data_IF_389691977954
#
_entry.id   IF_389691977954
#
_cell.length_a   1.000
_cell.length_b   1.000
_cell.length_c   1.000
_cell.angle_alpha   90.00
_cell.angle_beta   90.00
_cell.angle_gamma   90.00
#
_symmetry.space_group_name_H-M   'P 1'
#
loop_
_entity.id
_entity.type
_entity.pdbx_description
1 polymer ?
#
# COMPACT_ATOMS: atom_id res chain seq x y z
N UNK A 1 -15.83 37.28 -30.04
CA UNK A 1 -15.48 37.72 -28.57
C UNK A 1 -15.68 36.56 -27.96
N UNK A 2 -14.71 35.74 -27.77
CA UNK A 2 -14.14 34.38 -27.13
C UNK A 2 -14.04 34.58 -25.68
N UNK A 3 -15.39 33.91 -25.03
CA UNK A 3 -15.50 33.84 -23.45
C UNK A 3 -14.00 33.15 -22.75
N UNK A 4 -13.10 33.34 -22.50
CA UNK A 4 -11.79 32.39 -21.97
C UNK A 4 -12.53 32.17 -20.63
N UNK A 5 -13.15 30.84 -20.48
CA UNK A 5 -13.31 29.56 -19.57
C UNK A 5 -12.03 30.04 -18.49
N UNK A 6 -11.52 30.41 -17.31
CA UNK A 6 -10.67 30.12 -16.92
C UNK A 6 -10.39 28.46 -16.25
N UNK A 7 -9.09 28.19 -16.59
CA UNK A 7 -8.33 26.73 -16.69
C UNK A 7 -8.36 26.37 -14.90
N UNK A 8 -8.41 27.47 -14.15
CA UNK A 8 -8.80 27.18 -12.79
C UNK A 8 -9.89 26.63 -11.88
N UNK A 9 -11.06 26.14 -12.84
CA UNK A 9 -12.02 25.37 -12.47
C UNK A 9 -11.78 23.90 -12.73
N UNK A 10 -10.92 23.44 -13.20
CA UNK A 10 -10.74 21.58 -13.69
C UNK A 10 -9.32 20.91 -12.27
N UNK A 11 -8.88 21.99 -12.19
CA UNK A 11 -7.69 21.89 -10.86
C UNK A 11 -8.27 20.70 -10.05
N UNK A 12 -9.36 22.07 -9.60
CA UNK A 12 -10.39 21.55 -8.15
C UNK A 12 -11.04 20.12 -8.10
N UNK A 13 -11.55 19.34 -9.42
CA UNK A 13 -11.85 18.55 -9.19
C UNK A 13 -11.12 17.08 -8.82
N UNK A 14 -10.53 17.16 -9.16
CA UNK A 14 -9.27 16.22 -8.96
C UNK A 14 -8.45 15.70 -7.75
N UNK A 15 -8.43 17.10 -6.70
CA UNK A 15 -8.32 17.41 -6.07
C UNK A 15 -9.05 17.23 -4.73
N UNK A 16 -10.28 17.26 -5.00
CA UNK A 16 -11.39 17.07 -3.75
C UNK A 16 -11.42 15.35 -4.08
N UNK A 17 -11.18 14.55 -5.13
CA UNK A 17 -10.98 13.21 -4.56
C UNK A 17 -9.88 13.09 -3.68
N UNK A 18 -8.81 13.70 -3.56
CA UNK A 18 -7.98 13.26 -2.77
C UNK A 18 -8.38 13.19 -1.32
N UNK A 19 -8.98 14.09 -0.75
CA UNK A 19 -9.77 14.39 0.72
C UNK A 19 -10.80 13.41 1.15
N UNK A 20 -10.97 12.60 0.21
CA UNK A 20 -11.69 11.23 0.41
C UNK A 20 -11.38 9.70 1.28
N UNK A 21 -10.98 10.45 2.44
CA UNK A 21 -10.08 8.76 3.15
C UNK A 21 -11.19 8.09 3.06
N UNK A 22 -10.99 6.83 2.52
CA UNK A 22 -12.12 5.99 2.80
C UNK A 22 -12.01 5.69 3.80
N UNK A 23 -13.54 5.71 4.55
CA UNK A 23 -13.48 5.84 5.98
C UNK A 23 -13.48 4.21 6.49
N UNK A 24 -12.49 3.94 7.45
CA UNK A 24 -12.11 2.15 7.86
C UNK A 24 -13.12 2.42 8.15
N UNK A 25 -14.21 1.62 8.02
CA UNK A 25 -15.37 0.95 9.12
C UNK A 25 -14.90 0.02 10.16
N UNK A 26 -13.76 -0.85 9.37
CA UNK A 26 -13.30 -2.06 10.07
C UNK A 26 -12.12 -1.84 10.76
N UNK A 27 -11.68 -1.58 12.53
CA UNK A 27 -10.73 -1.57 12.80
C UNK A 27 -9.49 -2.18 11.89
N UNK A 28 -7.79 -1.88 11.82
CA UNK A 28 -7.16 -2.58 11.08
C UNK A 28 -6.74 -3.95 11.73
N UNK A 29 -6.99 -4.08 13.23
CA UNK A 29 -6.71 -5.14 13.83
C UNK A 29 -7.50 -6.51 13.13
N UNK A 30 -9.08 -6.13 13.42
CA UNK A 30 -10.11 -6.67 12.81
C UNK A 30 -9.89 -7.23 11.54
N UNK A 31 -9.38 -6.25 10.78
CA UNK A 31 -9.08 -6.93 9.01
C UNK A 31 -7.63 -8.04 9.48
N UNK A 32 -6.51 -7.48 10.01
CA UNK A 32 -6.02 -8.79 10.37
C UNK A 32 -6.36 -9.96 10.51
N UNK A 33 -7.03 -9.93 11.56
CA UNK A 33 -7.16 -11.10 12.01
C UNK A 33 -8.06 -11.99 11.03
N UNK A 34 -9.02 -11.31 10.53
CA UNK A 34 -9.62 -12.01 9.32
C UNK A 34 -8.46 -12.56 8.17
N UNK A 35 -7.64 -11.41 8.07
CA UNK A 35 -7.01 -12.14 6.36
C UNK A 35 -6.26 -13.47 7.21
N UNK A 36 -5.90 -13.12 8.34
CA UNK A 36 -4.44 -14.15 9.07
C UNK A 36 -5.56 -15.71 9.15
N UNK A 37 -6.78 -15.80 8.75
CA UNK A 37 -7.82 -17.24 9.61
C UNK A 37 -6.72 -18.28 9.03
N UNK A 38 -6.18 -18.25 7.72
CA UNK A 38 -5.47 -19.41 6.97
C UNK A 38 -4.83 -18.59 5.92
N UNK A 39 -3.95 -19.64 5.32
CA UNK A 39 -2.93 -19.08 4.37
C UNK A 39 -3.63 -18.74 2.89
N UNK A 40 -4.88 -18.21 2.76
CA UNK A 40 -5.57 -17.97 1.19
C UNK A 40 -5.66 -16.67 1.79
N UNK A 41 -5.47 -16.12 2.98
CA UNK A 41 -5.88 -14.41 3.14
C UNK A 41 -4.37 -13.99 3.36
N UNK A 42 -3.19 -14.86 3.95
CA UNK A 42 -2.09 -14.39 3.98
C UNK A 42 -1.50 -13.90 2.58
N UNK A 43 -1.68 -14.91 2.16
CA UNK A 43 -1.23 -15.33 0.39
C UNK A 43 -1.92 -13.69 -0.39
N UNK A 44 -2.90 -13.88 -0.43
CA UNK A 44 -3.60 -12.48 -0.74
C UNK A 44 -2.99 -11.15 -0.74
N UNK A 45 -2.64 -11.50 1.16
CA UNK A 45 -1.82 -10.19 1.38
C UNK A 45 -0.11 -10.05 1.14
N UNK A 46 0.07 -11.31 0.58
CA UNK A 46 1.31 -11.14 0.14
C UNK A 46 1.52 -10.45 -1.11
N UNK A 47 0.83 -10.55 -2.06
CA UNK A 47 0.20 -10.32 -3.49
C UNK A 47 0.20 -9.03 -3.29
N UNK A 48 -1.04 -8.19 -2.18
CA UNK A 48 -0.97 -6.98 -2.17
C UNK A 48 0.28 -5.81 -1.52
N UNK A 49 1.16 -6.83 -1.08
CA UNK A 49 2.44 -5.43 -0.21
C UNK A 49 3.69 -5.83 -1.83
N UNK A 50 3.39 -6.64 -2.73
CA UNK A 50 4.23 -6.34 -3.87
C UNK A 50 3.74 -5.58 -4.16
N UNK A 51 2.47 -5.06 -4.40
CA UNK A 51 2.32 -3.60 -5.58
C UNK A 51 2.16 -2.76 -4.53
N UNK A 52 2.73 -2.86 -3.30
CA UNK A 52 2.41 -1.90 -2.68
C UNK A 52 4.26 -1.25 -2.91
N UNK A 53 4.59 -2.20 -2.91
CA UNK A 53 6.47 -1.89 -3.19
C UNK A 53 6.90 -1.40 -4.72
N UNK A 54 6.18 -2.18 -5.54
CA UNK A 54 6.21 -1.79 -6.83
C UNK A 54 5.66 0.09 -7.03
N UNK A 55 4.43 0.10 -6.27
CA UNK A 55 4.30 1.63 -6.37
C UNK A 55 4.87 2.32 -5.78
N UNK A 56 5.97 2.10 -5.09
CA UNK A 56 6.75 2.89 -4.54
C UNK A 56 8.48 3.17 -5.18
N UNK A 57 8.94 2.13 -6.12
CA UNK A 57 9.48 2.38 -7.21
C UNK A 57 8.86 3.09 -8.48
N UNK A 58 7.46 2.66 -8.81
CA UNK A 58 6.79 3.92 -9.65
C UNK A 58 6.77 5.30 -9.58
N UNK A 59 6.88 5.69 -8.34
CA UNK A 59 7.32 7.03 -7.50
C UNK A 59 8.45 7.56 -7.56
N UNK A 60 9.67 6.68 -7.27
CA UNK A 60 10.52 6.93 -7.58
C UNK A 60 10.88 7.67 -9.06
N UNK A 61 10.67 6.61 -9.72
CA UNK A 61 11.03 6.85 -11.36
C UNK A 61 10.04 8.29 -12.00
N UNK A 62 8.84 7.88 -11.29
CA UNK A 62 8.12 9.37 -11.63
C UNK A 62 8.65 10.71 -10.98
N UNK A 63 9.38 10.96 -10.19
CA UNK A 63 10.11 12.10 -9.72
C UNK A 63 11.25 12.40 -10.26
N UNK A 64 11.70 11.15 -11.07
CA UNK A 64 13.34 11.18 -11.78
C UNK A 64 13.25 11.87 -13.16
N UNK A 65 11.57 11.71 -13.76
CA UNK A 65 11.12 12.25 -14.81
C UNK A 65 10.56 13.56 -14.67
N UNK A 66 10.55 13.50 -13.65
CA UNK A 66 10.59 15.56 -13.60
C UNK A 66 11.57 16.33 -14.21
N UNK A 67 11.38 17.23 -15.04
CA UNK A 67 12.28 18.52 -15.56
C UNK A 67 13.27 19.00 -14.81
N UNK A 68 12.42 19.52 -13.47
CA UNK A 68 13.21 20.36 -12.51
C UNK A 68 14.16 19.28 -11.71
N UNK A 69 15.41 19.57 -11.48
CA UNK A 69 16.56 18.77 -11.10
C UNK A 69 16.72 19.33 -9.60
N UNK A 70 15.77 19.60 -8.82
CA UNK A 70 15.72 19.38 -7.49
C UNK A 70 14.38 18.81 -6.60
N UNK A 71 13.63 17.96 -7.78
CA UNK A 71 12.90 17.84 -7.47
C UNK A 71 12.62 16.12 -6.48
N UNK A 72 14.24 15.46 -6.89
CA UNK A 72 14.10 14.43 -5.57
C UNK A 72 14.19 14.50 -4.48
N UNK A 73 15.39 15.99 -4.45
CA UNK A 73 15.41 16.15 -3.55
C UNK A 73 14.75 17.13 -2.37
N UNK A 74 14.18 17.82 -3.13
CA UNK A 74 12.64 18.11 -2.04
C UNK A 74 11.38 17.08 -1.73
N UNK A 75 11.45 16.31 -2.36
CA UNK A 75 10.76 15.08 -2.11
C UNK A 75 11.58 14.06 -1.58
N UNK A 76 12.51 14.27 -0.99
CA UNK A 76 13.15 13.11 -0.76
C UNK A 76 13.13 12.40 0.70
N UNK A 77 12.20 13.02 1.85
CA UNK A 77 11.61 12.43 2.69
C UNK A 77 10.59 11.05 2.42
N UNK A 78 10.03 11.46 1.49
CA UNK A 78 8.70 10.37 0.85
C UNK A 78 9.76 9.77 0.29
N UNK A 79 10.55 10.00 -0.93
CA UNK A 79 11.12 8.69 -1.61
C UNK A 79 11.89 7.36 -0.18
N UNK A 80 12.50 8.36 0.34
CA UNK A 80 13.51 7.21 1.56
C UNK A 80 12.17 6.12 2.15
N UNK A 81 11.15 6.46 1.70
CA UNK A 81 10.09 5.27 2.35
C UNK A 81 10.18 4.42 1.66
N UNK A 82 10.35 4.14 0.14
CA UNK A 82 10.61 3.28 -0.51
C UNK A 82 11.58 2.04 0.05
N UNK A 83 12.69 2.19 0.48
CA UNK A 83 13.33 1.34 1.31
C UNK A 83 12.84 0.66 2.41
N UNK A 84 12.32 1.62 3.23
CA UNK A 84 11.97 0.70 4.41
C UNK A 84 10.11 0.02 3.81
N UNK A 85 9.71 0.30 2.71
CA UNK A 85 8.76 -0.49 2.13
C UNK A 85 9.42 -1.83 1.93
N UNK A 86 10.29 -1.70 0.67
CA UNK A 86 11.11 -2.72 0.28
C UNK A 86 11.38 -3.94 1.09
N UNK A 87 12.20 -3.54 2.39
CA UNK A 87 12.50 -4.37 3.23
C UNK A 87 11.51 -4.32 4.18
N UNK A 88 10.42 -4.29 4.29
CA UNK A 88 9.10 -4.58 4.75
C UNK A 88 8.44 -5.98 4.23
N UNK A 89 8.45 -5.19 2.82
CA UNK A 89 7.82 -6.40 1.98
C UNK A 89 8.37 -7.87 1.76
N UNK A 90 10.13 -7.54 1.61
CA UNK A 90 10.57 -8.54 1.97
C UNK A 90 10.65 -9.54 2.94
N UNK A 91 10.49 -8.77 4.00
CA UNK A 91 10.46 -9.58 5.63
C UNK A 91 8.75 -10.31 5.05
N UNK A 92 7.81 -9.67 4.54
CA UNK A 92 6.64 -10.57 4.61
C UNK A 92 6.58 -11.58 4.25
N UNK A 93 7.14 -11.43 2.59
CA UNK A 93 7.28 -12.89 2.06
C UNK A 93 8.14 -13.55 2.55
N UNK A 94 9.43 -13.88 3.39
CA UNK A 94 10.28 -14.60 4.20
C UNK A 94 9.59 -15.28 5.15
N UNK A 95 8.75 -14.34 6.23
CA UNK A 95 8.10 -14.95 6.87
C UNK A 95 6.47 -15.56 6.39
N UNK A 96 6.29 -15.32 5.58
CA UNK A 96 5.31 -16.17 4.59
C UNK A 96 5.49 -17.54 4.03
N UNK A 97 6.57 -16.84 3.28
CA UNK A 97 6.77 -18.36 2.36
C UNK A 97 7.83 -19.44 3.15
N UNK A 98 8.63 -18.94 4.36
CA UNK A 98 9.75 -19.33 4.74
C UNK A 98 9.55 -20.01 6.30
N UNK A 99 9.25 -18.98 7.13
CA UNK A 99 8.73 -19.10 8.46
C UNK A 99 7.40 -19.87 8.65
N UNK A 100 6.48 -19.07 7.85
CA UNK A 100 5.05 -20.03 7.37
C UNK A 100 4.42 -21.57 6.84
N UNK A 101 5.94 -21.92 6.00
CA UNK A 101 6.01 -22.62 5.17
C UNK A 101 4.49 -22.66 3.92
N UNK A 102 4.09 -21.28 3.74
CA UNK A 102 3.06 -20.71 2.84
C UNK A 102 3.48 -20.81 1.17
N UNK A 103 4.12 -21.98 0.96
CA UNK A 103 4.53 -22.40 -0.28
C UNK A 103 3.09 -22.62 -1.12
N UNK A 104 3.10 -21.94 -2.59
CA UNK A 104 1.88 -22.24 -3.26
C UNK A 104 2.33 -23.38 -4.57
N UNK A 105 3.35 -23.65 -3.96
CA UNK A 105 4.28 -24.63 -5.12
C UNK A 105 4.16 -25.80 -4.06
N UNK A 106 3.56 -26.11 -3.25
CA UNK A 106 3.23 -27.83 -2.46
C UNK A 106 2.09 -28.49 -3.29
N UNK A 107 2.44 -29.63 -3.75
CA UNK A 107 1.45 -30.46 -4.40
C UNK A 107 0.43 -30.66 -3.57
N UNK A 108 0.04 -30.27 -2.35
CA UNK A 108 -1.20 -30.56 -1.68
C UNK A 108 -1.65 -29.11 -1.30
N UNK A 109 -0.93 -27.75 -1.34
CA UNK A 109 -1.32 -26.66 -1.01
C UNK A 109 -2.88 -26.68 -1.82
N UNK A 110 -3.80 -26.87 -0.35
CA UNK A 110 -4.78 -25.46 -0.37
C UNK A 110 -5.46 -25.14 0.69
N UNK A 111 -4.24 -23.52 0.91
CA UNK A 111 -4.24 -22.67 1.33
C UNK A 111 -5.84 -22.51 2.46
N UNK A 112 -6.43 -23.58 3.16
CA UNK A 112 -7.16 -23.83 4.32
C UNK A 112 -6.43 -23.37 5.63
N UNK A 113 -5.59 -24.10 5.25
CA UNK A 113 -4.78 -24.30 6.44
C UNK A 113 -4.41 -23.28 7.99
N UNK A 114 -4.58 -23.57 9.32
CA UNK A 114 -4.50 -22.57 9.94
C UNK A 114 -3.20 -22.17 10.17
N UNK A 115 -2.10 -20.53 10.34
CA UNK A 115 -1.11 -20.46 10.44
C UNK A 115 -0.75 -20.97 11.62
N UNK A 116 0.70 -21.27 12.69
CA UNK A 116 0.98 -21.40 13.73
C UNK A 116 0.66 -19.82 14.57
N UNK A 117 0.74 -20.44 16.09
CA UNK A 117 0.70 -18.87 16.19
C UNK A 117 2.00 -18.38 16.33
N UNK A 118 3.05 -18.72 15.98
CA UNK A 118 4.65 -17.76 15.89
C UNK A 118 4.15 -17.54 14.64
N UNK A 119 3.80 -18.21 13.41
CA UNK A 119 3.94 -17.49 11.95
C UNK A 119 3.12 -16.46 12.32
N UNK A 120 1.90 -16.47 12.66
CA UNK A 120 0.58 -15.45 12.89
C UNK A 120 1.65 -14.02 14.00
N UNK A 121 1.79 -14.42 14.92
CA UNK A 121 3.07 -13.38 15.04
C UNK A 121 3.40 -12.19 14.68
N UNK A 122 4.95 -13.33 13.63
CA UNK A 122 5.75 -12.56 13.02
C UNK A 122 4.74 -11.89 12.16
N UNK A 123 3.94 -12.84 10.85
CA UNK A 123 3.05 -12.22 9.86
C UNK A 123 2.37 -10.57 10.65
N UNK A 124 1.95 -10.71 11.36
CA UNK A 124 1.03 -9.44 11.82
C UNK A 124 1.71 -8.00 12.35
N UNK A 125 3.05 -8.82 13.06
CA UNK A 125 3.78 -7.43 13.29
C UNK A 125 4.27 -6.65 12.50
N UNK A 126 5.10 -7.78 11.05
CA UNK A 126 5.37 -6.78 10.35
C UNK A 126 4.04 -6.12 9.01
N UNK A 127 3.26 -6.94 9.27
CA UNK A 127 1.99 -6.06 8.36
C UNK A 127 1.63 -4.96 9.29
N UNK A 128 1.64 -4.88 10.55
CA UNK A 128 1.61 -3.88 11.18
C UNK A 128 2.62 -2.43 10.73
N UNK A 129 3.35 -2.89 11.25
CA UNK A 129 4.85 -1.69 10.58
C UNK A 129 4.48 -1.42 8.71
N UNK A 130 4.28 -2.23 7.63
CA UNK A 130 3.67 -1.54 6.19
C UNK A 130 2.50 -1.00 6.99
N UNK A 131 1.90 -1.37 7.35
CA UNK A 131 0.32 -0.06 7.90
C UNK A 131 0.92 1.36 8.46
N UNK A 132 1.96 1.44 9.52
CA UNK A 132 2.10 2.68 9.72
C UNK A 132 3.22 3.10 8.60
N UNK A 133 4.37 2.71 8.07
CA UNK A 133 4.50 3.27 6.82
C UNK A 133 3.81 3.74 5.75
N UNK A 134 2.72 3.09 5.52
CA UNK A 134 1.87 3.71 4.38
C UNK A 134 1.13 4.77 4.65
N UNK A 135 0.97 4.57 5.92
CA UNK A 135 -0.07 5.92 6.75
C UNK A 135 0.78 7.29 6.94
N UNK A 136 1.80 6.96 6.78
CA UNK A 136 2.96 8.54 7.46
C UNK A 136 3.24 8.78 6.03
N UNK A 137 3.84 8.07 4.81
CA UNK A 137 3.77 8.04 3.70
C UNK A 137 2.70 8.99 3.33
N UNK A 138 1.57 8.49 3.69
CA UNK A 138 -0.06 9.48 3.44
C UNK A 138 0.20 10.68 3.65
N UNK A 139 0.43 10.49 5.15
CA UNK A 139 0.50 11.86 5.72
C UNK A 139 1.56 12.92 5.10
N UNK A 140 2.39 12.65 4.77
CA UNK A 140 3.59 13.20 4.34
C UNK A 140 3.60 13.96 2.65
N UNK A 141 2.91 12.77 1.66
CA UNK A 141 2.55 13.41 0.53
C UNK A 141 0.88 14.39 0.65
N UNK A 142 0.04 14.27 1.87
CA UNK A 142 -0.89 14.99 2.29
C UNK A 142 -0.48 16.54 2.73
N UNK A 143 0.54 16.72 3.47
CA UNK A 143 1.46 17.96 4.07
C UNK A 143 2.43 18.61 2.67
N UNK A 144 2.82 17.78 2.14
CA UNK A 144 3.80 18.46 1.15
C UNK A 144 3.29 19.79 0.79
N UNK A 145 4.49 20.53 0.48
CA UNK A 145 4.51 21.90 -0.06
C UNK A 145 4.10 21.74 -1.91
N UNK A 146 3.17 21.94 -2.17
CA UNK A 146 2.71 22.20 -3.69
C UNK A 146 3.46 22.97 -4.65
N UNK A 147 4.45 22.84 -5.26
CA UNK A 147 5.05 23.96 -5.98
C UNK A 147 5.82 23.50 -7.52
N UNK A 148 5.37 22.08 -7.52
CA UNK A 148 6.12 21.45 -8.49
C UNK A 148 4.62 20.49 -9.33
N UNK A 149 4.27 20.58 -10.25
CA UNK A 149 2.78 20.03 -10.85
C UNK A 149 3.28 18.46 -11.39
N UNK A 150 4.57 18.03 -11.77
CA UNK A 150 4.97 17.02 -11.95
C UNK A 150 5.04 16.03 -10.68
N UNK A 151 5.88 16.31 -10.24
CA UNK A 151 5.77 16.20 -8.62
C UNK A 151 4.31 15.95 -8.19
N UNK A 152 3.28 16.84 -7.87
CA UNK A 152 2.05 16.70 -7.90
C UNK A 152 1.26 15.70 -8.30
N UNK A 153 1.65 15.05 -9.40
CA UNK A 153 1.15 14.09 -10.29
C UNK A 153 1.31 12.82 -9.80
N UNK A 154 2.98 12.86 -9.96
CA UNK A 154 3.44 11.07 -8.86
C UNK A 154 2.89 11.29 -7.80
N UNK A 155 2.81 12.16 -6.59
CA UNK A 155 2.18 12.22 -5.24
C UNK A 155 0.83 11.45 -5.55
N UNK A 156 0.21 12.20 -6.52
CA UNK A 156 -1.51 11.95 -6.92
C UNK A 156 -1.69 10.44 -7.11
N UNK A 157 -0.83 9.91 -7.92
CA UNK A 157 -1.02 8.60 -8.49
C UNK A 157 -0.44 7.47 -7.57
N UNK A 158 0.50 7.86 -6.38
CA UNK A 158 0.74 6.99 -5.55
C UNK A 158 0.35 7.05 -4.02
N UNK A 159 -0.64 8.21 -3.87
CA UNK A 159 -1.06 8.04 -2.79
C UNK A 159 -2.54 7.23 -3.28
N UNK A 160 -2.97 7.15 -4.34
CA UNK A 160 -4.11 6.45 -4.89
C UNK A 160 -3.72 4.83 -4.54
N UNK A 161 -2.43 4.79 -5.03
CA UNK A 161 -2.14 2.78 -4.88
C UNK A 161 -2.28 2.64 -3.05
N UNK A 162 -1.86 3.75 -2.43
CA UNK A 162 -1.17 3.14 -0.83
C UNK A 162 -2.84 3.20 -0.21
N UNK A 163 -3.47 4.20 -0.54
CA UNK A 163 -4.66 4.54 -0.32
C UNK A 163 -5.72 3.21 -0.41
N UNK A 164 -5.73 1.96 -1.21
CA UNK A 164 -6.01 0.87 -1.41
C UNK A 164 -5.67 -0.40 -0.78
N UNK A 165 -4.40 -0.03 0.27
CA UNK A 165 -4.24 -0.65 1.12
C UNK A 165 -4.85 -1.62 2.30
N UNK A 166 -5.94 -0.41 2.67
CA UNK A 166 -7.36 -1.08 3.53
C UNK A 166 -7.89 -1.51 3.12
N UNK A 167 -8.30 -1.29 1.82
CA UNK A 167 -9.64 -1.93 0.96
C UNK A 167 -8.91 -3.57 0.72
N UNK A 168 -7.58 -3.53 0.03
CA UNK A 168 -7.48 -5.05 -0.03
C UNK A 168 -7.16 -6.23 1.27
N UNK A 169 -6.89 -4.77 2.46
CA UNK A 169 -6.95 -5.75 3.76
C UNK A 169 -8.21 -6.32 3.84
N UNK A 170 -9.19 -5.51 3.53
CA UNK A 170 -10.77 -6.50 3.63
C UNK A 170 -11.21 -7.49 2.71
N UNK A 171 -10.54 -6.88 1.29
CA UNK A 171 -10.55 -8.11 -0.02
C UNK A 171 -10.17 -9.53 0.72
N UNK A 172 -8.96 -9.62 1.15
CA UNK A 172 -7.81 -10.41 1.54
C UNK A 172 -8.83 -11.07 2.96
N UNK A 173 -9.33 -10.43 3.60
CA UNK A 173 -10.03 -11.07 4.97
C UNK A 173 -11.34 -11.98 4.82
N UNK A 174 -11.96 -11.13 3.11
CA UNK A 174 -13.24 -11.97 2.74
C UNK A 174 -12.70 -13.11 2.41
N UNK A 175 -11.76 -13.24 1.63
CA UNK A 175 -10.89 -14.55 0.39
C UNK A 175 -10.67 -15.70 1.67
N UNK A 176 -10.13 -14.84 3.26
CA UNK A 176 -9.86 -15.99 4.39
C UNK A 176 -11.08 -16.61 4.58
N UNK A 177 -11.87 -16.37 4.75
CA UNK A 177 -13.68 -16.71 5.25
C UNK A 177 -14.25 -17.47 4.33
N UNK A 178 -13.85 -17.13 3.09
CA UNK A 178 -14.78 -18.33 1.87
C UNK A 178 -14.19 -19.12 1.74
N UNK A 179 -12.29 -19.54 2.01
CA UNK A 179 -12.14 -20.62 1.70
C UNK A 179 -11.38 -21.16 2.76
N UNK A 180 -11.63 -20.59 4.01
CA UNK A 180 -11.62 -21.23 5.31
C UNK A 180 -12.41 -22.28 5.73
N UNK A 181 -13.77 -22.60 5.29
CA UNK A 181 -14.98 -23.24 5.30
C UNK A 181 -14.24 -24.94 4.81
#
# INVERSE_FOLDING_TARGET
MFKMIPISVLVGINILAIAAKPTQETPFDTLVNRLTKNFYGMHCMSEVIIEVDAAAGDFAYDLELCEDPYTVDDYKDILDTKDTINRITDRLLTVNELDCDNHQYLPDWNGSTIPTPECLKKFKKHLSKMDYVVSETITEIETAAENNICALMAMGKYIVKLNNFTTYLQVCGELAEIFGK
#
